data_IF_456819441893
#
_entry.id   IF_456819441893
#
_cell.length_a   1.000
_cell.length_b   1.000
_cell.length_c   1.000
_cell.angle_alpha   90.00
_cell.angle_beta   90.00
_cell.angle_gamma   90.00
#
_symmetry.space_group_name_H-M   'P 1'
#
loop_
_entity.id
_entity.type
_entity.pdbx_description
1 polymer ?
#
# COMPACT_ATOMS: atom_id res chain seq x y z
N UNK A 1 -8.87 24.57 10.27
CA UNK A 1 -7.92 23.99 10.54
C UNK A 1 -6.62 23.51 9.27
N UNK A 2 -5.36 24.13 9.66
CA UNK A 2 -4.66 23.95 8.62
C UNK A 2 -3.78 22.58 8.66
N UNK A 3 -4.17 22.32 7.10
CA UNK A 3 -3.76 20.83 6.69
C UNK A 3 -2.79 20.59 6.33
N UNK A 4 -1.62 20.16 7.39
CA UNK A 4 -0.28 19.74 6.69
C UNK A 4 -0.62 18.27 6.48
N UNK A 5 -0.16 18.70 4.48
CA UNK A 5 -0.31 17.31 3.83
C UNK A 5 0.80 16.43 3.82
N UNK A 6 2.07 17.00 4.80
CA UNK A 6 3.15 16.09 5.11
C UNK A 6 3.74 15.53 3.13
N UNK A 7 3.40 16.40 2.73
CA UNK A 7 3.91 16.25 0.99
C UNK A 7 5.27 16.80 1.21
N UNK A 8 6.29 17.11 1.90
CA UNK A 8 7.57 17.51 1.83
C UNK A 8 8.60 17.02 1.44
N UNK A 9 8.52 15.98 1.27
CA UNK A 9 9.14 14.94 0.67
C UNK A 9 8.53 14.29 -1.16
N UNK A 10 7.67 15.02 -1.71
CA UNK A 10 7.47 15.42 -3.12
C UNK A 10 8.30 15.37 -3.94
N UNK A 11 8.66 14.17 -4.54
CA UNK A 11 9.71 14.24 -5.70
C UNK A 11 9.74 15.26 -7.14
N UNK A 12 9.01 16.90 -6.67
CA UNK A 12 9.19 18.05 -7.52
C UNK A 12 10.60 17.76 -8.67
N UNK A 13 11.43 17.97 -8.21
CA UNK A 13 12.49 17.65 -9.06
C UNK A 13 12.51 16.44 -10.07
N UNK A 14 11.86 15.15 -9.85
CA UNK A 14 12.59 14.00 -10.83
C UNK A 14 11.84 13.94 -12.07
N UNK A 15 12.88 13.53 -13.06
CA UNK A 15 12.90 13.89 -14.50
C UNK A 15 11.81 12.80 -14.75
N UNK A 16 10.86 12.59 -14.16
CA UNK A 16 9.13 11.57 -14.57
C UNK A 16 8.13 12.57 -14.05
N UNK A 17 8.45 13.56 -13.30
CA UNK A 17 7.17 14.64 -12.58
C UNK A 17 7.54 16.02 -13.76
N UNK A 18 8.91 16.15 -14.18
CA UNK A 18 9.50 17.10 -15.04
C UNK A 18 9.02 16.73 -16.13
N UNK A 19 8.79 15.53 -17.13
CA UNK A 19 8.41 15.58 -18.33
C UNK A 19 7.18 16.50 -18.92
N UNK A 20 7.68 17.11 -20.09
CA UNK A 20 6.42 18.04 -20.44
C UNK A 20 5.41 17.28 -21.22
N UNK A 21 5.39 15.97 -21.05
CA UNK A 21 4.49 15.16 -21.97
C UNK A 21 3.69 14.65 -21.08
N UNK A 22 3.67 15.35 -19.98
CA UNK A 22 2.96 14.95 -18.55
C UNK A 22 1.41 15.87 -18.53
N UNK A 23 0.30 15.40 -19.01
CA UNK A 23 -1.28 15.50 -18.49
C UNK A 23 -1.33 15.96 -17.32
N UNK A 24 -0.92 15.45 -16.23
CA UNK A 24 -1.31 15.96 -14.68
C UNK A 24 0.07 14.98 -14.26
N UNK A 25 0.41 15.87 -13.18
CA UNK A 25 1.46 15.58 -12.02
C UNK A 25 0.96 15.67 -10.73
N UNK A 26 1.37 15.07 -9.53
CA UNK A 26 0.89 15.31 -8.26
C UNK A 26 1.58 14.22 -7.28
N UNK A 27 1.26 14.22 -5.92
CA UNK A 27 1.57 13.63 -4.57
C UNK A 27 0.78 13.00 -4.11
N UNK A 28 1.23 12.30 -3.13
CA UNK A 28 0.25 11.15 -2.63
C UNK A 28 0.80 10.69 -1.03
N UNK A 29 0.06 11.01 0.01
CA UNK A 29 0.48 10.33 1.23
C UNK A 29 -0.83 9.80 1.77
N UNK A 30 -0.72 9.00 1.98
CA UNK A 30 -1.47 8.21 2.79
C UNK A 30 -1.30 6.98 3.97
N UNK A 31 -1.93 7.58 4.86
CA UNK A 31 -2.02 6.87 6.26
C UNK A 31 -2.85 5.93 6.63
N UNK A 32 -1.96 4.85 7.00
CA UNK A 32 -3.17 3.53 7.44
C UNK A 32 -3.26 3.35 9.11
N UNK A 33 -4.34 3.51 9.84
CA UNK A 33 -4.44 3.47 11.22
C UNK A 33 -4.19 2.15 11.82
N UNK A 34 -4.83 0.96 11.26
CA UNK A 34 -4.36 -0.22 11.63
C UNK A 34 -5.30 -0.92 10.45
N UNK A 35 -5.79 -2.29 10.93
CA UNK A 35 -6.60 -3.21 10.28
C UNK A 35 -6.20 -4.91 10.76
N UNK A 36 -6.43 -5.80 9.57
CA UNK A 36 -5.72 -7.06 9.73
C UNK A 36 -5.47 -7.74 8.29
N UNK A 37 -4.73 -8.71 8.33
CA UNK A 37 -4.50 -9.61 7.42
C UNK A 37 -3.91 -11.17 7.85
N UNK A 38 -4.65 -11.90 6.79
CA UNK A 38 -4.69 -13.48 7.23
C UNK A 38 -3.97 -13.98 6.07
N UNK A 39 -2.83 -14.96 6.31
CA UNK A 39 -2.51 -15.28 5.39
C UNK A 39 -2.21 -16.76 5.97
N UNK A 40 -2.76 -17.87 4.85
CA UNK A 40 -2.95 -19.06 5.00
C UNK A 40 -3.87 -19.12 6.38
N UNK A 41 -3.67 -19.59 7.70
CA UNK A 41 -4.68 -20.02 8.43
C UNK A 41 -4.40 -19.00 9.66
N UNK A 42 -3.11 -18.01 9.57
CA UNK A 42 -2.97 -16.86 10.63
C UNK A 42 -3.81 -15.37 10.52
N UNK A 43 -4.24 -15.01 11.18
CA UNK A 43 -4.43 -13.85 11.30
C UNK A 43 -3.88 -12.68 12.01
N UNK A 44 -3.24 -11.71 11.23
CA UNK A 44 -1.97 -11.09 11.62
C UNK A 44 -2.89 -9.43 12.47
N UNK A 45 -3.19 -8.69 13.42
CA UNK A 45 -3.34 -7.75 13.11
C UNK A 45 -2.78 -6.50 13.53
N UNK A 46 -3.00 -5.54 12.08
CA UNK A 46 -1.83 -4.50 11.67
C UNK A 46 -2.13 -3.48 12.91
N UNK A 47 -1.42 -3.73 13.70
CA UNK A 47 -1.30 -2.55 15.32
C UNK A 47 -0.38 -1.12 15.41
N UNK A 48 0.61 -1.01 14.16
CA UNK A 48 1.13 -0.04 13.87
C UNK A 48 0.35 0.36 12.73
N UNK A 49 0.74 2.22 12.69
CA UNK A 49 0.05 3.23 11.38
C UNK A 49 1.46 2.73 10.52
N UNK A 50 0.66 2.81 8.92
CA UNK A 50 1.45 2.75 8.09
C UNK A 50 1.40 4.29 7.31
N UNK A 51 2.42 4.54 6.83
CA UNK A 51 2.36 5.80 5.71
C UNK A 51 2.92 5.53 5.06
N UNK A 52 2.45 5.62 3.79
CA UNK A 52 2.52 5.48 1.90
C UNK A 52 2.90 6.88 1.71
N UNK A 53 4.02 7.23 1.16
CA UNK A 53 4.31 8.30 0.08
C UNK A 53 4.95 8.06 -1.26
N UNK A 54 4.41 8.87 -2.43
CA UNK A 54 5.34 8.67 -3.58
C UNK A 54 4.44 10.40 -4.13
N UNK A 55 5.03 10.27 -5.53
CA UNK A 55 4.83 11.26 -6.57
C UNK A 55 4.08 10.42 -7.57
N UNK A 56 3.19 11.36 -8.23
CA UNK A 56 2.57 10.56 -9.49
C UNK A 56 2.72 11.08 -10.37
N UNK A 57 2.31 10.44 -11.85
CA UNK A 57 2.48 11.57 -13.14
C UNK A 57 1.55 10.65 -13.86
N UNK A 58 0.79 10.84 -14.81
CA UNK A 58 -0.13 10.75 -16.22
C UNK A 58 0.40 10.99 -17.54
N UNK A 59 0.88 10.38 -18.08
CA UNK A 59 1.45 11.05 -19.88
C UNK A 59 -0.21 11.51 -20.20
N UNK A 60 0.19 12.65 -21.45
CA UNK A 60 -1.45 12.59 -22.18
C UNK A 60 -1.33 11.58 -22.91
N UNK A 61 -2.70 11.27 -22.94
CA UNK A 61 -2.93 9.79 -23.88
C UNK A 61 -2.63 8.34 -22.81
N UNK A 62 -1.84 8.71 -21.71
CA UNK A 62 -1.81 7.52 -21.03
C UNK A 62 -2.63 6.76 -20.74
N UNK A 63 -2.84 5.32 -19.98
CA UNK A 63 -3.44 4.24 -19.35
C UNK A 63 -4.65 4.95 -19.06
N UNK A 64 -5.86 4.39 -19.05
CA UNK A 64 -7.24 4.57 -18.26
C UNK A 64 -7.93 3.36 -17.86
N UNK A 65 -8.69 3.23 -17.52
CA UNK A 65 -10.02 2.36 -17.19
C UNK A 65 -11.19 2.76 -16.87
N UNK A 66 -11.91 2.36 -17.77
CA UNK A 66 -13.61 2.55 -18.38
C UNK A 66 -14.16 1.36 -16.62
N UNK A 67 -14.92 2.38 -15.79
CA UNK A 67 -15.57 1.13 -14.77
C UNK A 67 -16.81 0.73 -15.56
N UNK A 68 -17.92 -0.23 -14.46
CA UNK A 68 -19.03 -0.67 -14.78
C UNK A 68 -19.97 0.30 -15.26
N UNK A 69 -19.74 1.41 -14.38
CA UNK A 69 -21.41 3.05 -14.82
C UNK A 69 -20.92 3.54 -16.16
N UNK A 70 -19.95 3.08 -16.45
CA UNK A 70 -19.08 4.21 -17.68
C UNK A 70 -18.18 5.12 -17.60
N UNK A 71 -18.11 5.47 -16.52
CA UNK A 71 -16.65 6.70 -16.17
C UNK A 71 -15.44 5.78 -16.37
N UNK A 72 -14.71 7.32 -16.60
CA UNK A 72 -13.52 6.45 -16.87
C UNK A 72 -12.32 7.46 -15.75
N UNK A 73 -11.11 6.71 -15.72
CA UNK A 73 -10.32 7.02 -14.96
C UNK A 73 -8.43 6.61 -15.51
N UNK A 74 -8.11 8.20 -15.08
CA UNK A 74 -6.40 7.66 -15.18
C UNK A 74 -5.69 7.20 -14.38
N UNK A 75 -5.00 5.99 -15.18
CA UNK A 75 -3.88 5.29 -14.10
C UNK A 75 -2.35 5.71 -14.04
N UNK A 76 -2.41 6.44 -13.12
CA UNK A 76 -1.14 6.92 -12.93
C UNK A 76 0.38 5.99 -12.54
N UNK A 77 1.28 6.30 -13.13
CA UNK A 77 2.16 6.24 -12.75
C UNK A 77 3.10 6.16 -11.49
N UNK A 78 3.73 5.79 -10.46
CA UNK A 78 4.50 6.61 -9.50
C UNK A 78 5.91 6.80 -9.76
N UNK A 79 6.02 7.51 -8.67
CA UNK A 79 7.75 7.71 -8.16
C UNK A 79 8.14 8.05 -7.04
N UNK A 80 9.38 7.42 -6.51
CA UNK A 80 9.53 6.95 -4.63
C UNK A 80 9.85 8.94 -4.57
N UNK A 81 9.66 9.24 -3.49
CA UNK A 81 9.53 10.09 -2.56
C UNK A 81 11.13 10.87 -2.87
N UNK A 82 11.62 11.73 -2.11
CA UNK A 82 12.89 12.16 -2.24
C UNK A 82 13.73 12.10 -1.28
N UNK A 83 13.01 11.09 0.19
CA UNK A 83 13.43 10.59 1.38
C UNK A 83 14.12 9.28 0.79
N UNK A 84 13.37 8.93 0.01
CA UNK A 84 13.58 7.28 -0.80
C UNK A 84 12.27 6.44 0.18
N UNK A 85 12.05 6.51 0.97
CA UNK A 85 10.94 5.86 2.13
C UNK A 85 9.24 5.96 1.30
N UNK A 86 9.27 5.15 0.54
CA UNK A 86 7.94 5.15 0.19
C UNK A 86 6.64 4.53 0.58
N UNK A 87 7.51 3.46 1.44
CA UNK A 87 6.39 2.62 2.45
C UNK A 87 7.41 2.75 3.98
N UNK A 88 6.58 3.45 4.86
CA UNK A 88 7.08 3.63 6.39
C UNK A 88 6.20 2.47 7.39
N UNK A 89 6.71 1.78 7.91
CA UNK A 89 5.47 0.71 8.67
C UNK A 89 7.02 0.83 10.01
N UNK A 90 5.62 0.36 11.20
CA UNK A 90 6.38 -0.57 11.93
C UNK A 90 6.50 -1.76 12.28
N UNK A 91 6.81 -2.18 13.22
CA UNK A 91 7.42 -3.80 13.15
C UNK A 91 6.18 -4.79 13.68
N UNK A 92 5.26 -5.42 13.18
CA UNK A 92 4.12 -6.29 13.97
C UNK A 92 5.12 -7.78 14.70
N UNK A 93 4.48 -8.03 15.66
CA UNK A 93 4.61 -8.97 16.94
C UNK A 93 3.61 -10.34 16.53
N UNK A 94 4.24 -11.02 15.75
CA UNK A 94 3.07 -11.95 15.16
C UNK A 94 3.40 -13.47 15.88
N UNK A 95 2.99 -13.89 16.92
CA UNK A 95 2.46 -15.51 17.98
C UNK A 95 2.90 -16.43 16.85
N UNK A 96 4.17 -17.24 17.18
CA UNK A 96 4.02 -18.65 16.39
C UNK A 96 3.10 -19.69 16.84
N UNK A 97 2.02 -19.98 16.03
CA UNK A 97 1.30 -20.69 16.29
C UNK A 97 1.60 -22.25 17.00
N UNK A 98 0.53 -22.42 17.94
CA UNK A 98 1.56 -23.38 19.07
C UNK A 98 2.75 -23.13 20.32
N UNK A 99 3.07 -21.82 20.27
CA UNK A 99 4.11 -21.91 21.26
C UNK A 99 3.08 -20.55 21.98
N UNK A 100 3.53 -20.69 23.62
CA UNK A 100 2.44 -19.39 24.25
C UNK A 100 3.50 -18.21 24.13
N UNK A 101 3.54 -16.66 23.83
CA UNK A 101 3.64 -15.90 23.69
C UNK A 101 4.56 -15.37 24.61
N UNK A 102 5.17 -15.61 25.05
CA UNK A 102 5.88 -15.03 26.70
C UNK A 102 6.96 -14.42 26.26
N UNK A 103 7.85 -14.25 25.08
CA UNK A 103 8.83 -13.32 24.81
C UNK A 103 9.27 -13.19 23.16
N UNK A 104 8.50 -11.68 22.55
CA UNK A 104 8.87 -11.50 21.90
C UNK A 104 10.74 -12.06 21.17
N UNK A 105 10.30 -12.19 19.97
CA UNK A 105 11.21 -12.44 18.71
C UNK A 105 12.04 -13.75 19.39
N UNK A 106 11.00 -14.52 20.31
CA UNK A 106 11.93 -16.10 20.41
C UNK A 106 10.50 -16.61 20.39
N UNK A 107 9.39 -16.57 21.16
CA UNK A 107 8.08 -17.47 20.90
C UNK A 107 7.10 -16.39 20.18
N UNK A 108 7.54 -15.65 19.25
CA UNK A 108 7.12 -15.10 18.06
C UNK A 108 8.04 -14.14 17.18
N UNK A 109 7.30 -14.08 16.25
CA UNK A 109 8.07 -13.21 14.79
C UNK A 109 7.95 -11.92 14.96
N UNK A 110 8.99 -11.46 15.20
CA UNK A 110 8.73 -9.76 14.65
C UNK A 110 8.82 -9.64 13.56
N UNK A 111 7.58 -9.07 12.74
CA UNK A 111 7.57 -8.97 11.14
C UNK A 111 7.63 -7.33 10.94
N UNK A 112 8.65 -6.98 10.06
CA UNK A 112 9.15 -5.83 9.15
C UNK A 112 8.02 -5.81 7.87
N UNK A 113 7.10 -5.22 7.52
CA UNK A 113 6.54 -4.73 6.44
C UNK A 113 7.48 -4.27 5.24
N UNK A 114 8.11 -4.46 4.11
CA UNK A 114 8.99 -3.75 3.42
C UNK A 114 8.13 -4.10 1.78
N UNK A 115 8.82 -3.06 0.94
CA UNK A 115 8.31 -3.19 -0.80
C UNK A 115 9.20 -4.02 -1.04
N UNK A 116 8.94 -5.00 -1.74
CA UNK A 116 9.26 -5.59 -2.57
C UNK A 116 9.47 -5.10 -4.29
N UNK A 117 9.48 -3.67 -4.35
CA UNK A 117 9.04 -2.86 -5.68
C UNK A 117 8.15 -1.96 -5.73
N UNK A 118 8.33 -0.74 -6.40
CA UNK A 118 7.52 0.35 -6.78
C UNK A 118 6.28 0.10 -6.06
N UNK A 119 5.71 0.72 -5.80
CA UNK A 119 3.89 1.10 -5.70
C UNK A 119 3.67 1.33 -7.31
N UNK A 120 2.78 1.21 -7.55
CA UNK A 120 2.21 1.10 -9.09
C UNK A 120 0.84 1.09 -9.11
N UNK A 121 0.39 1.50 -11.02
CA UNK A 121 -1.30 1.37 -11.33
C UNK A 121 -2.05 2.61 -10.20
N UNK A 122 -1.57 3.67 -9.31
CA UNK A 122 -2.56 4.22 -8.67
C UNK A 122 -3.44 4.92 -9.60
N UNK A 123 -5.02 4.79 -9.07
CA UNK A 123 -6.08 5.08 -9.73
C UNK A 123 -7.00 5.88 -8.35
N UNK A 124 -7.20 7.12 -8.36
CA UNK A 124 -7.68 7.66 -6.89
C UNK A 124 -9.50 7.72 -7.81
N UNK A 125 -9.78 7.72 -8.66
CA UNK A 125 -11.23 7.88 -8.99
C UNK A 125 -11.74 6.66 -8.87
N UNK A 126 -11.02 5.57 -8.72
CA UNK A 126 -11.56 3.81 -8.60
C UNK A 126 -11.97 4.31 -6.84
N UNK A 127 -12.08 4.78 -6.01
CA UNK A 127 -12.50 5.21 -5.07
C UNK A 127 -14.11 4.66 -5.15
N UNK A 128 -14.47 3.93 -4.19
CA UNK A 128 -15.83 3.19 -4.41
C UNK A 128 -16.30 2.14 -5.48
N UNK A 129 -15.37 2.17 -6.29
CA UNK A 129 -15.28 1.29 -7.29
C UNK A 129 -14.77 0.35 -7.11
N UNK A 130 -15.24 -0.96 -8.11
CA UNK A 130 -14.77 -2.57 -7.77
C UNK A 130 -13.64 -2.46 -8.35
N UNK A 131 -12.47 -2.03 -8.32
CA UNK A 131 -11.57 -1.48 -8.64
C UNK A 131 -10.63 -1.27 -7.94
N UNK A 132 -9.00 -2.03 -8.31
CA UNK A 132 -8.10 -1.45 -7.16
C UNK A 132 -7.52 -0.08 -7.48
N UNK A 133 -7.14 0.27 -5.82
CA UNK A 133 -6.89 1.78 -6.24
C UNK A 133 -4.92 2.01 -6.41
N UNK A 134 -4.59 1.05 -6.21
CA UNK A 134 -3.00 1.18 -6.51
C UNK A 134 -2.40 -0.87 -6.33
N UNK A 135 -1.58 -0.89 -7.23
CA UNK A 135 -0.73 -2.26 -6.66
C UNK A 135 0.40 -1.98 -5.91
N UNK A 136 0.37 -3.06 -5.20
CA UNK A 136 1.41 -2.84 -3.65
C UNK A 136 2.07 -3.92 -3.34
N UNK A 137 3.29 -4.08 -4.40
CA UNK A 137 4.03 -5.45 -3.99
C UNK A 137 4.69 -5.51 -2.89
N UNK A 138 4.56 -6.24 -1.70
CA UNK A 138 5.12 -6.47 -0.55
C UNK A 138 6.21 -8.06 0.12
N UNK A 139 7.06 -7.45 0.61
CA UNK A 139 7.50 -9.02 1.49
C UNK A 139 7.44 -8.65 3.03
N UNK A 140 7.86 -9.62 3.58
CA UNK A 140 8.23 -9.62 4.91
C UNK A 140 9.22 -10.21 5.28
N UNK A 141 10.09 -9.42 6.14
CA UNK A 141 11.06 -10.12 7.00
C UNK A 141 10.59 -10.37 8.25
N UNK A 142 11.21 -11.58 8.36
CA UNK A 142 10.47 -12.61 9.39
C UNK A 142 11.72 -12.33 10.53
N UNK A 143 12.15 -11.41 11.91
CA UNK A 143 13.23 -11.29 12.69
C UNK A 143 12.65 -12.30 13.67
N UNK A 144 13.65 -13.30 13.94
CA UNK A 144 13.55 -14.29 15.42
C UNK A 144 14.98 -14.85 15.55
N UNK A 145 14.94 -14.91 16.92
CA UNK A 145 16.65 -15.53 17.28
C UNK A 145 16.90 -16.67 16.53
N UNK A 146 16.22 -17.44 16.13
CA UNK A 146 16.20 -18.79 15.46
C UNK A 146 16.13 -18.76 13.82
N UNK A 147 15.60 -17.63 13.20
CA UNK A 147 15.44 -17.82 11.75
C UNK A 147 16.43 -16.62 10.90
N UNK A 148 17.65 -16.36 11.64
CA UNK A 148 18.42 -15.69 10.98
C UNK A 148 18.08 -14.53 10.19
N UNK A 149 18.93 -13.55 9.92
CA UNK A 149 18.54 -12.49 8.99
C UNK A 149 18.37 -11.76 7.67
N UNK A 150 17.99 -13.23 6.94
CA UNK A 150 17.74 -13.59 6.07
C UNK A 150 16.07 -14.13 5.77
N UNK A 151 15.66 -14.32 7.06
CA UNK A 151 13.89 -15.28 6.59
C UNK A 151 13.23 -14.39 6.15
N UNK A 152 12.81 -14.59 5.15
CA UNK A 152 11.52 -13.76 4.24
C UNK A 152 10.27 -14.56 3.47
N UNK A 153 8.88 -13.75 3.78
CA UNK A 153 8.29 -14.23 2.75
C UNK A 153 8.18 -13.00 1.60
N UNK A 154 7.97 -13.59 0.12
CA UNK A 154 7.92 -12.99 -0.94
C UNK A 154 9.28 -12.37 -1.16
N UNK A 155 9.53 -11.85 -2.30
CA UNK A 155 10.77 -10.83 -2.67
C UNK A 155 10.47 -10.57 -3.93
N UNK A 156 11.68 -9.61 -4.55
CA UNK A 156 11.31 -8.83 -5.77
C UNK A 156 10.79 -9.60 -6.82
N UNK A 157 11.57 -11.00 -6.77
CA UNK A 157 10.90 -12.03 -8.07
C UNK A 157 9.63 -12.03 -8.06
N UNK A 158 8.67 -12.81 -6.86
CA UNK A 158 7.82 -12.76 -6.39
C UNK A 158 7.18 -12.50 -4.98
N UNK A 159 6.58 -11.12 -5.41
CA UNK A 159 6.17 -9.67 -4.36
C UNK A 159 4.80 -10.94 -4.09
N UNK A 160 4.22 -10.33 -2.82
CA UNK A 160 3.23 -10.64 -2.22
C UNK A 160 2.36 -9.33 -2.95
N UNK A 161 1.70 -9.56 -4.00
CA UNK A 161 0.93 -8.65 -4.81
C UNK A 161 -0.41 -7.56 -3.97
N UNK A 162 -0.59 -6.80 -3.42
CA UNK A 162 -2.21 -6.20 -2.70
C UNK A 162 -2.10 -5.59 -3.92
N UNK A 163 -4.21 -5.67 -4.03
CA UNK A 163 -4.29 -5.12 -5.25
C UNK A 163 -5.68 -4.32 -4.26
N UNK A 164 -5.68 -3.44 -3.26
CA UNK A 164 -6.85 -3.32 -2.36
C UNK A 164 -7.60 -1.80 -3.42
N UNK A 165 -9.01 -2.56 -3.08
CA UNK A 165 -10.58 -1.44 -3.52
C UNK A 165 -10.88 -1.03 -1.54
N UNK A 166 -11.72 -0.04 -2.42
CA UNK A 166 -12.72 0.47 -1.48
C UNK A 166 -13.89 -0.11 -1.39
N UNK A 167 -13.79 -0.70 -2.94
CA UNK A 167 -15.48 -1.50 -3.96
C UNK A 167 -15.57 -3.20 -3.00
N UNK A 168 -16.13 -3.53 -3.89
CA UNK A 168 -16.16 -5.27 -3.49
C UNK A 168 -15.18 -6.15 -4.47
N UNK A 169 -14.40 -6.70 -3.61
CA UNK A 169 -13.49 -7.60 -3.95
C UNK A 169 -14.12 -8.87 -5.11
N UNK A 170 -13.59 -9.55 -5.69
CA UNK A 170 -13.82 -10.79 -6.73
C UNK A 170 -12.93 -11.83 -6.56
N UNK A 171 -12.92 -12.40 -5.20
CA UNK A 171 -12.05 -13.12 -5.07
C UNK A 171 -11.63 -14.55 -5.94
N UNK A 172 -11.19 -15.31 -5.95
CA UNK A 172 -11.11 -17.00 -6.25
C UNK A 172 -11.71 -17.74 -4.97
N UNK A 173 -12.62 -18.80 -5.36
CA UNK A 173 -12.63 -19.52 -4.47
C UNK A 173 -11.89 -20.38 -3.73
N UNK A 174 -11.68 -20.79 -1.93
CA UNK A 174 -12.71 -20.66 -1.33
C UNK A 174 -13.34 -19.32 -0.79
N UNK A 175 -12.49 -17.77 -0.96
CA UNK A 175 -12.91 -16.90 -0.40
C UNK A 175 -14.07 -16.45 -1.06
N UNK A 176 -14.88 -15.25 -0.19
CA UNK A 176 -16.35 -14.62 -0.88
C UNK A 176 -16.00 -13.40 -0.98
N UNK A 177 -16.64 -12.76 -2.00
CA UNK A 177 -16.73 -10.82 -1.72
C UNK A 177 -16.30 -10.27 -0.88
N UNK A 178 -15.43 -9.86 0.03
CA UNK A 178 -15.54 -8.40 0.90
C UNK A 178 -15.98 -6.93 0.61
N UNK A 179 -16.15 -6.41 1.33
CA UNK A 179 -16.43 -4.63 0.94
C UNK A 179 -16.09 -3.95 1.33
N UNK A 180 -14.98 -3.21 1.04
CA UNK A 180 -14.57 -1.79 1.74
C UNK A 180 -15.44 -0.65 2.18
N UNK A 181 -15.18 0.67 1.84
CA UNK A 181 -15.84 1.73 2.54
C UNK A 181 -14.79 2.94 1.57
N UNK A 182 -14.91 3.65 0.93
CA UNK A 182 -14.62 4.81 0.18
C UNK A 182 -14.22 5.71 1.18
N UNK A 183 -14.98 5.77 2.55
CA UNK A 183 -14.44 6.80 3.61
C UNK A 183 -15.74 8.14 3.15
N UNK A 184 -14.81 9.25 3.29
CA UNK A 184 -15.53 10.46 3.08
C UNK A 184 -14.11 11.64 2.36
N UNK A 185 -15.10 12.11 1.15
CA UNK A 185 -14.25 12.95 0.52
C UNK A 185 -14.18 14.38 0.71
N UNK A 186 -13.37 15.01 0.72
CA UNK A 186 -13.06 16.32 1.15
C UNK A 186 -12.03 16.87 -0.21
N UNK A 187 -12.41 18.04 -0.35
CA UNK A 187 -12.14 19.36 -1.71
C UNK A 187 -11.32 20.14 -0.84
N UNK A 188 -9.98 20.37 -0.81
CA UNK A 188 -9.48 21.37 -0.28
C UNK A 188 -9.11 22.57 -1.60
N UNK A 189 -9.63 23.50 -2.08
CA UNK A 189 -9.22 24.64 -2.60
C UNK A 189 -8.00 25.48 -2.36
N UNK A 190 -6.88 25.70 -3.08
CA UNK A 190 -6.25 26.76 -2.47
C UNK A 190 -6.78 28.14 -2.72
N UNK A 191 -6.35 28.99 -1.40
CA UNK A 191 -7.23 30.05 -1.18
C UNK A 191 -6.68 31.03 -1.91
N UNK A 192 -5.43 31.14 -2.92
CA UNK A 192 -5.72 31.97 -4.20
C UNK A 192 -6.05 31.74 -5.12
N UNK A 193 -6.68 30.47 -5.56
CA UNK A 193 -7.64 30.59 -6.67
C UNK A 193 -7.05 30.08 -7.62
N UNK A 194 -5.68 29.60 -7.45
CA UNK A 194 -5.18 28.51 -8.47
C UNK A 194 -5.82 27.79 -8.73
N UNK A 195 -5.94 26.77 -9.67
CA UNK A 195 -6.24 25.41 -10.28
C UNK A 195 -6.13 24.31 -9.42
N UNK A 196 -5.49 24.20 -8.23
CA UNK A 196 -4.66 23.57 -7.54
C UNK A 196 -5.75 23.21 -6.76
N UNK A 197 -5.69 22.00 -6.56
CA UNK A 197 -6.45 20.89 -5.54
C UNK A 197 -6.41 20.02 -4.72
N UNK A 198 -5.83 20.08 -3.65
CA UNK A 198 -5.58 18.82 -2.84
C UNK A 198 -7.11 18.21 -2.44
N UNK A 199 -6.72 16.54 -2.40
CA UNK A 199 -8.57 16.34 -2.49
C UNK A 199 -8.26 15.27 -1.20
N UNK A 200 -8.63 15.38 -0.32
CA UNK A 200 -8.43 14.72 1.17
C UNK A 200 -9.49 13.51 1.22
N UNK A 201 -9.12 12.24 0.89
CA UNK A 201 -9.85 10.81 1.23
C UNK A 201 -9.80 10.59 3.38
N UNK A 202 -10.64 10.43 3.87
CA UNK A 202 -10.53 9.92 5.11
C UNK A 202 -11.53 8.83 5.69
N UNK A 203 -10.94 8.12 6.35
CA UNK A 203 -11.80 7.13 7.25
C UNK A 203 -12.01 5.81 6.41
N UNK A 204 -11.18 5.63 5.64
CA UNK A 204 -11.33 4.72 4.26
C UNK A 204 -11.10 3.51 4.74
N UNK A 205 -12.16 2.05 4.42
CA UNK A 205 -11.21 0.99 4.20
C UNK A 205 -11.06 0.46 2.90
N UNK A 206 -9.73 -0.24 2.88
CA UNK A 206 -9.48 -0.94 1.92
C UNK A 206 -8.99 -2.17 1.91
N UNK A 207 -9.93 -3.37 1.20
CA UNK A 207 -9.43 -4.42 1.47
C UNK A 207 -9.39 -5.29 -0.01
N UNK A 208 -8.17 -6.63 0.33
CA UNK A 208 -8.01 -6.98 -0.56
C UNK A 208 -8.19 -8.70 0.19
N UNK A 209 -8.45 -9.93 -1.02
CA UNK A 209 -8.81 -11.09 -0.57
C UNK A 209 -8.51 -11.85 -1.50
N UNK A 210 -7.45 -11.46 -2.95
CA UNK A 210 -7.58 -12.39 -4.02
C UNK A 210 -6.04 -12.68 -4.29
N UNK A 211 -5.06 -12.34 -3.42
CA UNK A 211 -3.91 -12.65 -3.48
C UNK A 211 -3.14 -13.87 -3.47
N UNK A 212 -2.12 -14.16 -3.54
CA UNK A 212 -1.61 -15.50 -3.19
C UNK A 212 -0.10 -14.31 -2.34
N UNK A 213 0.13 -15.95 -1.34
CA UNK A 213 1.54 -15.78 -0.33
C UNK A 213 2.45 -16.61 -0.79
N UNK A 214 3.79 -16.22 -1.37
CA UNK A 214 4.76 -17.10 -1.54
C UNK A 214 5.55 -17.99 0.08
N UNK A 215 5.89 -18.94 -0.11
CA UNK A 215 6.72 -19.83 0.81
C UNK A 215 7.61 -19.21 1.28
N UNK A 216 8.10 -19.01 2.52
CA UNK A 216 9.00 -18.63 2.82
C UNK A 216 10.58 -19.28 2.65
N UNK A 217 11.61 -18.05 2.39
CA UNK A 217 12.74 -18.62 2.14
C UNK A 217 13.90 -17.73 2.80
N UNK A 218 15.23 -18.46 2.92
CA UNK A 218 16.22 -18.03 3.85
C UNK A 218 16.10 -17.76 5.40
N UNK A 219 15.21 -19.10 5.81
CA UNK A 219 15.30 -19.37 7.17
C UNK A 219 15.96 -19.95 7.61
N UNK A 220 16.80 -19.77 8.85
CA UNK A 220 17.49 -20.57 9.49
C UNK A 220 19.05 -20.95 8.99
N UNK A 221 19.78 -21.36 9.20
CA UNK A 221 21.20 -22.05 8.44
C UNK A 221 21.06 -22.00 6.93
N UNK A 222 21.08 -21.63 5.88
CA UNK A 222 20.75 -21.89 4.48
C UNK A 222 19.38 -22.09 3.88
N UNK A 223 18.57 -21.31 4.41
CA UNK A 223 17.08 -22.33 3.99
C UNK A 223 16.31 -23.57 5.27
N UNK A 224 17.35 -23.93 6.45
CA UNK A 224 16.82 -24.73 7.14
C UNK A 224 15.60 -25.33 7.74
N UNK A 225 15.36 -24.12 8.00
CA UNK A 225 13.92 -23.57 8.65
C UNK A 225 12.60 -23.48 7.67
N UNK A 226 12.54 -23.23 6.28
CA UNK A 226 12.20 -22.68 5.43
C UNK A 226 10.61 -23.77 5.14
N UNK A 227 10.46 -24.80 5.65
CA UNK A 227 10.00 -25.83 5.33
C UNK A 227 8.22 -25.79 7.03
N UNK A 228 9.09 -25.42 7.93
CA UNK A 228 9.02 -25.15 9.48
C UNK A 228 8.11 -23.50 9.43
N UNK A 229 8.57 -22.89 8.74
CA UNK A 229 7.94 -21.49 8.86
C UNK A 229 6.78 -21.86 7.86
N UNK A 230 6.57 -22.50 6.80
CA UNK A 230 6.01 -22.34 5.75
C UNK A 230 4.82 -23.60 6.82
N UNK A 231 4.63 -24.22 7.24
CA UNK A 231 4.03 -25.29 7.77
C UNK A 231 3.36 -24.84 9.50
N UNK A 232 3.99 -23.55 9.77
CA UNK A 232 3.70 -23.08 11.14
C UNK A 232 2.81 -22.00 10.80
N UNK A 233 2.93 -21.12 9.56
CA UNK A 233 2.08 -19.98 9.02
C UNK A 233 0.87 -20.11 8.03
N UNK A 234 1.34 -21.55 7.83
CA UNK A 234 0.44 -21.70 6.27
C UNK A 234 1.12 -20.94 5.08
N UNK A 235 2.33 -21.14 4.74
CA UNK A 235 2.74 -20.44 3.81
C UNK A 235 2.66 -20.72 2.64
N UNK A 236 3.04 -20.56 1.48
CA UNK A 236 2.88 -20.64 -0.13
C UNK A 236 1.29 -20.88 -0.33
N UNK A 237 0.58 -19.89 0.03
CA UNK A 237 -1.41 -20.07 0.23
C UNK A 237 -1.16 -19.53 -0.97
N UNK A 238 -2.25 -20.18 -1.52
CA UNK A 238 -2.85 -19.73 -2.99
C UNK A 238 -3.60 -18.57 -2.47
N UNK A 239 -4.03 -17.92 -3.92
CA UNK A 239 -4.82 -16.88 -3.67
C UNK A 239 -6.72 -17.71 -3.41
N UNK A 240 -7.82 -16.70 -3.00
CA UNK A 240 -8.75 -17.24 -2.32
C UNK A 240 -8.47 -17.59 -0.86
N UNK A 241 -7.17 -17.61 0.01
CA UNK A 241 -7.27 -18.33 1.19
C UNK A 241 -6.56 -17.38 1.94
N UNK A 242 -6.16 -16.47 1.49
CA UNK A 242 -5.80 -14.76 1.92
C UNK A 242 -6.49 -13.67 2.12
N UNK A 243 -6.44 -12.99 3.24
CA UNK A 243 -7.16 -11.36 2.77
C UNK A 243 -6.51 -10.35 3.71
N UNK A 244 -6.92 -9.00 3.38
CA UNK A 244 -6.42 -8.24 3.86
C UNK A 244 -7.42 -7.07 3.97
N UNK A 245 -7.09 -6.24 5.14
CA UNK A 245 -8.29 -5.41 5.57
C UNK A 245 -7.15 -4.36 6.43
N UNK A 246 -7.79 -2.99 5.55
CA UNK A 246 -6.59 -1.86 5.73
C UNK A 246 -7.87 -0.95 6.36
N UNK A 247 -7.91 -0.73 7.56
CA UNK A 247 -8.82 0.22 8.27
C UNK A 247 -8.15 1.96 8.54
N UNK A 248 -9.20 2.87 8.59
CA UNK A 248 -8.42 4.05 8.79
C UNK A 248 -7.68 4.63 7.92
N UNK A 249 -8.24 4.25 6.83
CA UNK A 249 -6.96 4.88 5.78
C UNK A 249 -7.35 6.41 5.45
N UNK A 250 -6.63 7.49 6.04
CA UNK A 250 -6.68 8.91 5.25
C UNK A 250 -5.53 8.92 4.37
N UNK A 251 -6.11 9.71 2.98
CA UNK A 251 -5.00 10.13 2.16
C UNK A 251 -4.81 11.50 1.70
N UNK A 252 -4.19 12.06 1.43
CA UNK A 252 -3.91 13.56 0.99
C UNK A 252 -3.78 13.59 -0.29
N UNK A 253 -4.52 13.55 -1.67
CA UNK A 253 -3.47 13.81 -3.13
C UNK A 253 -3.71 15.66 -3.46
N UNK A 254 -2.11 15.84 -4.14
CA UNK A 254 -2.17 17.28 -4.71
C UNK A 254 -2.37 16.92 -6.06
N UNK A 255 -3.09 17.27 -7.14
CA UNK A 255 -2.91 17.25 -8.56
C UNK A 255 -2.93 18.42 -9.41
N UNK A 256 -1.86 18.39 -10.43
CA UNK A 256 -1.82 19.34 -11.01
C UNK A 256 -1.43 19.37 -12.60
N UNK A 257 -1.38 20.06 -13.43
CA UNK A 257 -0.92 19.76 -14.59
C UNK A 257 0.49 20.37 -14.71
N UNK A 258 1.17 20.93 -13.76
CA UNK A 258 1.64 21.75 -14.16
C UNK A 258 3.13 21.58 -12.47
N UNK A 259 4.42 20.99 -12.73
CA UNK A 259 5.39 20.71 -11.51
C UNK A 259 5.57 21.79 -10.60
N UNK A 260 5.31 23.25 -11.09
CA UNK A 260 5.38 25.03 -10.48
C UNK A 260 4.36 24.93 -9.69
N UNK A 261 2.92 24.65 -10.51
CA UNK A 261 1.74 25.14 -9.46
C UNK A 261 1.32 24.24 -8.37
N UNK A 262 1.92 22.44 -8.58
CA UNK A 262 1.75 21.84 -7.69
C UNK A 262 2.46 21.99 -6.67
N UNK A 263 4.23 22.26 -6.96
CA UNK A 263 4.85 23.12 -5.54
C UNK A 263 4.34 24.13 -4.59
N UNK A 264 3.95 24.68 -5.60
CA UNK A 264 3.18 25.49 -4.69
C UNK A 264 1.68 25.60 -3.98
N UNK A 265 1.02 24.76 -4.59
CA UNK A 265 -0.04 24.33 -4.07
C UNK A 265 0.32 23.37 -2.58
N UNK A 266 1.42 23.00 -2.74
CA UNK A 266 1.96 21.63 -1.68
C UNK A 266 2.70 22.76 -0.67
N UNK A 267 3.47 23.91 -0.88
CA UNK A 267 3.98 24.63 0.18
C UNK A 267 2.99 25.49 0.49
N UNK A 268 1.63 26.15 0.01
CA UNK A 268 0.31 26.86 0.86
C UNK A 268 0.26 25.94 2.13
N UNK A 269 0.03 24.11 1.50
CA UNK A 269 -0.76 23.77 2.47
C UNK A 269 -0.02 23.26 3.71
N UNK A 270 1.31 23.27 3.68
CA UNK A 270 2.49 22.80 5.15
C UNK A 270 2.56 24.56 5.89
#
# INVERSE_FOLDING_TARGET
>A
MLFRSGMGTCPLASTQLQDPDNGEVGCVVATIAGGSMTIGGVTVPLTSAMTAKFGIYWADNGPTVTFADGNTASIFSTVAPTDGDELDTGTLDVPIPGLANFFPGVTSAIVQVELAGPITAFTPLADGENYPLFQLPLKFHLMNLFLGPDCYVGSTAQPILLQPTAGTTTPPAPNTPITGNPGTVSLNTDPNGYSDFIVGFSGATLVDNSFSVPAATGCGLGGSLDWLVDLLFGLGSAAGHNSASLTGVDTSLAVDSSVSDLGSAIQASE
#
